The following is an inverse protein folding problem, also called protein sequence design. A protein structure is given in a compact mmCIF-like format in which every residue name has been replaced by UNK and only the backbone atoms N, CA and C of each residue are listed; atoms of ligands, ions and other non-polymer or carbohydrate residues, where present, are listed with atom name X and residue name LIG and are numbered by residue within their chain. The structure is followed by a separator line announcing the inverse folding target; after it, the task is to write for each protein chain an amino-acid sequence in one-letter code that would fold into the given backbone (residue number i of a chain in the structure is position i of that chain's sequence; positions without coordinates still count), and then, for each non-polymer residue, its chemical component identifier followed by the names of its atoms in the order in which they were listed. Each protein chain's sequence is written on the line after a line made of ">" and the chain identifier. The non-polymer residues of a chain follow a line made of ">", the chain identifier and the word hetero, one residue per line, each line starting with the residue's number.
data_IF_422504527534
#
_entry.id   IF_422504527534
#
_cell.length_a   1.000
_cell.length_b   1.000
_cell.length_c   1.000
_cell.angle_alpha   90.00
_cell.angle_beta   90.00
_cell.angle_gamma   90.00
#
_symmetry.space_group_name_H-M   'P 1'
#
loop_
_entity.id
_entity.type
_entity.pdbx_description
1 polymer ?
#
# COMPACT_ATOMS: atom_id res chain seq x y z
N UNK A 1 -15.18 3.25 21.68
CA UNK A 1 -15.84 3.76 22.80
C UNK A 1 -16.32 4.76 22.82
N UNK A 2 -15.57 6.15 22.90
CA UNK A 2 -15.67 7.43 22.96
C UNK A 2 -17.04 7.64 21.77
N UNK A 3 -17.63 7.18 20.70
CA UNK A 3 -18.56 8.07 19.79
C UNK A 3 -19.71 7.66 20.57
N UNK A 4 -20.25 6.63 21.10
CA UNK A 4 -21.42 5.85 21.42
C UNK A 4 -21.73 6.65 22.82
N UNK A 5 -20.54 6.79 23.20
CA UNK A 5 -21.16 7.22 24.70
C UNK A 5 -21.67 8.49 25.04
N UNK A 6 -20.64 9.27 23.85
CA UNK A 6 -21.24 11.32 23.48
C UNK A 6 -23.04 11.06 23.04
N UNK A 7 -23.06 10.07 22.05
CA UNK A 7 -23.88 10.60 21.33
C UNK A 7 -25.14 9.15 21.59
N UNK A 8 -25.20 8.79 22.06
CA UNK A 8 -26.37 7.13 21.61
C UNK A 8 -26.80 7.06 21.03
N UNK A 9 -25.74 7.08 20.23
CA UNK A 9 -26.77 6.38 18.63
C UNK A 9 -25.48 5.41 18.02
N UNK A 10 -25.69 4.37 17.57
CA UNK A 10 -24.75 3.68 17.06
C UNK A 10 -24.45 4.09 15.50
N UNK A 11 -23.45 4.18 15.28
CA UNK A 11 -22.86 4.65 13.68
C UNK A 11 -23.14 3.95 12.72
N UNK A 12 -23.71 2.77 12.75
CA UNK A 12 -24.56 1.44 11.77
C UNK A 12 -25.69 0.71 13.14
N UNK A 13 -26.44 0.56 12.46
CA UNK A 13 -27.26 -0.16 13.54
C UNK A 13 -28.53 -1.68 12.12
N UNK A 14 -28.91 -2.61 12.68
CA UNK A 14 -29.57 -3.12 12.35
C UNK A 14 -29.31 -4.47 10.55
N UNK A 15 -30.06 -3.76 9.77
CA UNK A 15 -30.21 -3.92 8.25
C UNK A 15 -28.86 -3.06 7.30
N UNK A 16 -28.43 -2.28 8.27
CA UNK A 16 -27.22 -1.75 7.06
C UNK A 16 -25.98 -2.48 7.59
N UNK A 17 -25.76 -2.77 8.91
CA UNK A 17 -24.35 -3.36 9.07
C UNK A 17 -24.53 -4.84 8.54
N UNK A 18 -25.44 -5.14 8.24
CA UNK A 18 -26.23 -6.86 7.81
C UNK A 18 -25.13 -6.75 6.23
N UNK A 19 -25.93 -5.65 5.49
CA UNK A 19 -25.14 -5.40 4.33
C UNK A 19 -24.08 -5.03 3.59
N UNK A 20 -23.12 -4.29 5.17
CA UNK A 20 -21.92 -4.15 4.94
C UNK A 20 -20.86 -5.57 5.18
N UNK A 21 -21.58 -6.27 5.94
CA UNK A 21 -20.85 -7.73 5.64
C UNK A 21 -21.13 -8.41 5.05
N UNK A 22 -22.27 -8.24 4.46
CA UNK A 22 -22.60 -9.17 3.06
C UNK A 22 -21.41 -9.04 1.68
N UNK A 23 -21.75 -7.33 1.79
CA UNK A 23 -20.43 -6.34 0.81
C UNK A 23 -19.50 -6.99 1.04
N UNK A 24 -18.54 -7.36 2.11
CA UNK A 24 -17.63 -8.28 2.38
C UNK A 24 -17.46 -9.85 1.66
N UNK A 25 -18.06 -10.34 1.82
CA UNK A 25 -18.12 -11.79 1.26
C UNK A 25 -17.91 -12.20 0.28
N UNK A 26 -16.38 -12.92 0.31
CA UNK A 26 -15.81 -13.15 -1.10
C UNK A 26 -16.29 -13.24 -2.33
N UNK A 27 -17.31 -14.30 -2.28
CA UNK A 27 -18.08 -15.37 -3.05
C UNK A 27 -19.57 -14.61 -3.54
N UNK A 28 -20.10 -13.97 -2.60
CA UNK A 28 -21.44 -13.39 -3.26
C UNK A 28 -21.26 -11.78 -3.07
N UNK A 29 -20.24 -11.30 -3.14
CA UNK A 29 -20.20 -9.93 -3.52
C UNK A 29 -18.95 -9.86 -4.54
N UNK A 30 -18.62 -8.96 -5.80
CA UNK A 30 -17.65 -8.46 -7.05
C UNK A 30 -16.24 -8.18 -6.41
N UNK A 31 -16.68 -8.41 -4.63
CA UNK A 31 -15.47 -7.66 -4.28
C UNK A 31 -13.84 -8.05 -4.22
N UNK A 32 -13.81 -9.18 -4.78
CA UNK A 32 -12.52 -9.87 -5.22
C UNK A 32 -12.35 -9.05 -6.74
N UNK A 33 -12.89 -9.05 -7.29
CA UNK A 33 -12.57 -7.85 -8.97
C UNK A 33 -12.53 -6.71 -8.47
N UNK A 34 -13.14 -6.08 -7.59
CA UNK A 34 -12.84 -4.91 -7.44
C UNK A 34 -11.64 -4.84 -6.26
N UNK A 35 -11.40 -5.52 -5.74
CA UNK A 35 -9.77 -5.53 -5.30
C UNK A 35 -8.78 -5.57 -6.06
N UNK A 36 -8.90 -6.23 -7.15
CA UNK A 36 -7.74 -6.56 -8.31
C UNK A 36 -7.93 -4.99 -9.08
N UNK A 37 -8.87 -3.98 -9.00
CA UNK A 37 -8.76 -2.36 -9.66
C UNK A 37 -7.75 -1.76 -8.35
N UNK A 38 -8.65 -1.84 -7.21
CA UNK A 38 -8.00 -1.49 -6.02
C UNK A 38 -5.96 -1.85 -6.17
N UNK A 39 -5.66 -2.71 -6.67
CA UNK A 39 -4.46 -3.30 -6.84
C UNK A 39 -3.71 -2.72 -7.58
N UNK A 40 -4.59 -2.50 -9.03
CA UNK A 40 -4.01 -1.41 -10.06
C UNK A 40 -4.00 -0.27 -9.47
N UNK A 41 -4.51 0.41 -8.81
CA UNK A 41 -4.09 1.78 -7.96
C UNK A 41 -3.69 2.06 -6.81
N UNK A 42 -2.80 1.25 -6.48
CA UNK A 42 -1.96 0.68 -5.44
C UNK A 42 -0.93 0.70 -6.01
N UNK A 43 -0.59 -0.04 -7.42
CA UNK A 43 0.55 0.22 -7.98
C UNK A 43 0.87 1.68 -8.38
N UNK A 44 0.16 1.96 -9.43
CA UNK A 44 0.12 3.54 -10.11
C UNK A 44 0.33 4.24 -9.24
N UNK A 45 -0.25 4.17 -7.94
CA UNK A 45 0.52 5.47 -6.57
C UNK A 45 1.80 4.59 -6.15
N UNK A 46 2.33 3.47 -6.38
CA UNK A 46 3.74 3.23 -6.19
C UNK A 46 4.53 3.90 -6.98
N UNK A 47 4.58 3.84 -8.55
CA UNK A 47 4.96 4.73 -9.55
C UNK A 47 4.85 5.83 -9.36
N UNK A 48 3.96 6.81 -8.82
CA UNK A 48 4.37 7.99 -8.78
C UNK A 48 5.06 8.72 -7.19
N UNK A 49 4.76 7.66 -6.30
CA UNK A 49 5.99 7.88 -4.72
C UNK A 49 7.12 7.74 -5.54
N UNK A 50 7.69 6.66 -6.38
CA UNK A 50 9.09 6.58 -6.84
C UNK A 50 9.41 7.43 -7.66
N UNK A 51 9.03 7.64 -9.01
CA UNK A 51 9.06 9.32 -9.58
C UNK A 51 8.95 10.59 -8.81
N UNK A 52 8.71 10.56 -7.57
CA UNK A 52 8.62 11.77 -6.51
C UNK A 52 9.92 11.94 -5.78
N UNK A 53 10.28 10.78 -5.26
CA UNK A 53 11.14 10.12 -4.15
C UNK A 53 12.25 10.38 -4.96
N UNK A 54 12.29 10.03 -6.40
CA UNK A 54 13.75 10.32 -7.33
C UNK A 54 13.98 11.81 -7.78
N UNK A 55 12.71 12.36 -8.35
CA UNK A 55 12.87 13.97 -8.37
C UNK A 55 13.07 14.77 -7.40
N UNK A 56 12.71 14.12 -6.09
CA UNK A 56 13.35 15.32 -4.88
C UNK A 56 14.85 14.61 -4.52
N UNK A 57 15.68 13.62 -4.64
CA UNK A 57 17.19 13.18 -4.52
C UNK A 57 17.44 13.77 -5.79
N UNK A 58 17.34 13.63 -6.76
CA UNK A 58 17.55 14.19 -8.41
C UNK A 58 17.67 15.70 -7.68
N UNK A 59 16.87 16.45 -7.86
CA UNK A 59 16.95 18.04 -7.81
C UNK A 59 17.30 18.65 -6.22
N UNK A 60 17.80 17.72 -5.39
CA UNK A 60 18.86 18.45 -4.56
C UNK A 60 17.50 19.11 -3.60
N UNK A 61 16.35 18.70 -3.87
CA UNK A 61 15.40 19.57 -2.91
C UNK A 61 15.29 20.18 -1.68
N UNK A 62 16.07 19.42 -0.97
CA UNK A 62 16.48 19.17 0.80
C UNK A 62 17.57 20.43 0.35
N UNK A 63 18.55 20.98 0.04
CA UNK A 63 19.59 22.08 0.08
C UNK A 63 18.49 23.48 -0.52
N UNK A 64 17.47 22.99 -1.65
CA UNK A 64 16.85 24.34 -1.94
C UNK A 64 15.97 24.90 -1.37
N UNK A 65 15.19 23.52 -0.05
CA UNK A 65 14.42 24.14 0.93
C UNK A 65 15.34 25.10 2.00
N UNK A 66 16.19 24.52 2.26
CA UNK A 66 16.65 24.86 3.75
C UNK A 66 17.21 26.59 2.90
N UNK A 67 17.68 26.75 1.63
CA UNK A 67 18.36 28.19 1.21
C UNK A 67 16.93 28.89 0.46
N UNK A 68 16.06 28.66 1.04
CA UNK A 68 14.48 28.91 0.33
C UNK A 68 14.50 30.00 1.54
N UNK A 69 14.54 31.51 0.64
CA UNK A 69 14.84 32.84 2.05
C UNK A 69 13.19 33.21 2.47
N UNK A 70 11.94 33.02 1.74
CA UNK A 70 10.63 32.86 2.60
C UNK A 70 10.69 31.95 3.72
N UNK A 71 11.52 30.72 3.88
CA UNK A 71 11.69 29.63 4.61
C UNK A 71 12.38 30.04 6.02
N UNK A 72 13.80 30.39 5.23
CA UNK A 72 14.67 31.24 6.60
C UNK A 72 13.91 32.08 6.88
N UNK A 73 13.36 33.04 6.26
CA UNK A 73 12.58 34.25 7.48
C UNK A 73 11.68 33.73 8.22
N UNK A 74 10.23 32.91 8.19
CA UNK A 74 9.48 32.24 8.75
C UNK A 74 9.91 31.36 10.15
N UNK A 75 10.79 30.34 9.61
CA UNK A 75 11.16 28.70 10.54
C UNK A 75 12.65 29.23 11.17
N UNK A 76 13.26 28.88 12.01
CA UNK A 76 13.95 28.64 12.68
C UNK A 76 15.31 27.51 12.01
N UNK A 77 16.23 27.81 11.80
CA UNK A 77 17.70 26.90 10.97
C UNK A 77 17.54 25.44 11.33
N UNK A 78 17.61 25.00 12.85
CA UNK A 78 17.44 23.86 13.34
C UNK A 78 15.56 23.05 13.31
N UNK A 79 15.17 23.81 13.07
CA UNK A 79 13.30 23.07 12.51
C UNK A 79 13.32 23.07 11.23
N UNK A 80 14.38 24.01 10.11
CA UNK A 80 14.16 24.11 8.53
C UNK A 80 14.69 22.91 8.38
N UNK A 81 15.73 22.43 8.99
CA UNK A 81 16.52 21.44 8.63
C UNK A 81 15.88 20.10 8.42
N UNK A 82 15.59 19.79 9.88
CA UNK A 82 14.72 18.88 10.46
C UNK A 82 13.28 18.48 9.77
N UNK A 83 12.16 19.84 9.19
CA UNK A 83 11.57 19.71 8.01
C UNK A 83 12.07 19.10 6.57
N UNK A 84 13.13 19.86 6.16
CA UNK A 84 13.92 19.59 4.74
C UNK A 84 14.51 17.73 4.83
N UNK A 85 15.00 16.93 6.19
CA UNK A 85 15.41 16.09 6.29
C UNK A 85 13.95 14.85 5.59
N UNK A 86 12.99 15.07 6.89
CA UNK A 86 12.20 14.76 6.88
C UNK A 86 11.04 14.66 5.44
N UNK A 87 10.86 15.82 4.62
CA UNK A 87 10.93 15.80 3.31
C UNK A 87 11.32 15.14 2.54
N UNK A 88 12.60 15.07 2.44
CA UNK A 88 13.51 14.52 1.38
C UNK A 88 13.46 12.91 1.91
N UNK A 89 12.63 12.18 2.80
CA UNK A 89 13.05 11.35 3.42
C UNK A 89 11.68 10.37 2.94
N UNK A 90 10.62 11.48 3.19
CA UNK A 90 9.25 10.47 3.03
C UNK A 90 8.03 11.48 1.99
N UNK A 91 8.55 12.25 1.33
CA UNK A 91 7.93 12.59 0.24
C UNK A 91 7.20 12.29 -0.83
N UNK A 92 8.00 10.93 -1.31
CA UNK A 92 7.49 10.09 -2.42
C UNK A 92 6.57 9.05 -1.72
N UNK A 93 6.29 8.48 -0.40
CA UNK A 93 5.25 7.77 0.49
C UNK A 93 3.96 8.49 0.54
N UNK A 94 4.17 10.15 1.14
CA UNK A 94 3.15 11.12 1.16
C UNK A 94 2.96 11.32 -0.14
N UNK A 95 2.89 11.26 -1.38
CA UNK A 95 2.47 11.44 -2.86
C UNK A 95 1.95 10.38 -3.23
N UNK A 96 2.56 9.54 -2.69
CA UNK A 96 1.83 8.15 -3.08
C UNK A 96 0.42 7.82 -2.24
N UNK A 97 0.95 8.05 -1.04
CA UNK A 97 -1.23 8.05 -0.14
C UNK A 97 -1.59 9.46 -0.55
N UNK A 98 -1.05 10.54 -0.85
CA UNK A 98 -2.03 10.97 -1.44
C UNK A 98 -2.80 11.00 -2.67
N UNK A 99 -2.20 10.31 -3.41
CA UNK A 99 -2.44 9.71 -5.03
C UNK A 99 -3.86 8.55 -4.61
N UNK A 100 -3.01 7.92 -3.87
CA UNK A 100 -4.18 6.56 -3.59
C UNK A 100 -5.15 7.32 -3.08
N UNK A 101 -5.16 8.12 -2.50
CA UNK A 101 -6.27 8.39 -1.81
C UNK A 101 -7.32 9.24 -2.77
N UNK A 102 -6.56 10.16 -3.58
CA UNK A 102 -7.46 10.74 -4.89
C UNK A 102 -8.05 9.64 -5.40
N UNK A 103 -7.23 8.75 -5.86
CA UNK A 103 -8.12 7.31 -7.20
C UNK A 103 -9.06 6.59 -5.64
N UNK A 104 -9.18 6.37 -4.70
CA UNK A 104 -10.01 6.18 -3.83
C UNK A 104 -11.07 6.99 -4.08
N UNK A 105 -10.72 8.15 -3.69
CA UNK A 105 -12.13 9.51 -3.24
C UNK A 105 -12.67 9.56 -4.58
N UNK A 106 -12.18 9.52 -6.20
CA UNK A 106 -12.79 9.37 -7.21
C UNK A 106 -13.79 8.55 -7.91
N UNK A 107 -13.06 7.20 -7.20
CA UNK A 107 -13.66 5.80 -7.84
C UNK A 107 -15.00 6.09 -8.09
N UNK A 108 -15.59 6.63 -6.63
CA UNK A 108 -17.05 6.31 -6.32
C UNK A 108 -17.86 7.30 -7.43
N UNK A 109 -17.06 8.51 -7.47
CA UNK A 109 -18.13 9.46 -8.76
C UNK A 109 -17.96 9.01 -10.39
N UNK A 110 -16.41 8.44 -10.30
CA UNK A 110 -16.62 7.64 -11.80
C UNK A 110 -17.99 6.00 -11.80
N UNK A 111 -18.17 5.68 -11.03
CA UNK A 111 -19.14 4.48 -10.71
C UNK A 111 -20.34 5.16 -11.25
N UNK A 112 -20.89 6.25 -10.29
CA UNK A 112 -22.10 6.76 -10.92
C UNK A 112 -22.21 7.27 -12.18
N UNK A 113 -20.94 7.86 -12.72
CA UNK A 113 -20.75 8.76 -14.18
C UNK A 113 -21.16 7.57 -15.23
N UNK A 114 -20.51 6.48 -14.79
CA UNK A 114 -20.64 5.15 -15.59
C UNK A 114 -22.09 4.12 -15.74
N UNK A 115 -22.33 4.52 -14.80
CA UNK A 115 -23.69 3.89 -14.12
C UNK A 115 -23.40 2.06 -14.13
N UNK A 116 -22.00 1.68 -13.57
CA UNK A 116 -21.58 0.85 -13.28
C UNK A 116 -21.01 1.00 -11.43
N UNK A 117 -21.47 -0.16 -11.00
CA UNK A 117 -20.83 -0.20 -9.71
C UNK A 117 -19.25 -0.23 -9.39
N UNK A 118 -18.82 0.45 -9.91
CA UNK A 118 -17.68 0.42 -9.41
C UNK A 118 -17.50 1.01 -7.82
N UNK A 119 -16.99 0.49 -7.43
CA UNK A 119 -16.10 0.15 -6.12
C UNK A 119 -15.43 -0.36 -6.20
N UNK A 120 -14.50 0.23 -4.54
CA UNK A 120 -12.63 0.13 -4.63
C UNK A 120 -12.55 -0.57 -3.24
N UNK A 121 -12.02 -2.01 -3.59
CA UNK A 121 -12.44 -2.64 -2.26
C UNK A 121 -10.46 -2.60 -1.85
N UNK A 122 -10.54 -1.81 -0.68
CA UNK A 122 -8.95 -1.88 -0.09
C UNK A 122 -9.06 -2.19 1.28
N UNK A 123 -7.98 -3.47 1.51
CA UNK A 123 -7.83 -4.15 3.13
C UNK A 123 -8.11 -2.99 4.18
N UNK A 124 -7.29 -2.09 4.31
CA UNK A 124 -7.60 -1.35 5.50
C UNK A 124 -9.23 -0.75 5.22
N UNK A 125 -10.31 -0.09 4.79
CA UNK A 125 -11.38 0.10 4.06
C UNK A 125 -12.65 -0.75 4.38
N UNK A 126 -12.21 -2.17 4.04
CA UNK A 126 -12.93 -3.13 4.15
C UNK A 126 -12.77 -4.04 5.45
N UNK A 127 -11.21 -4.15 6.55
CA UNK A 127 -11.24 -4.02 7.80
C UNK A 127 -12.13 -3.20 8.52
N UNK A 128 -12.04 -2.01 8.50
CA UNK A 128 -12.19 -0.84 8.89
C UNK A 128 -13.94 -0.75 9.45
N UNK A 129 -14.93 -1.09 7.87
CA UNK A 129 -16.24 -1.53 7.94
C UNK A 129 -16.59 -2.45 8.59
N UNK A 130 -15.63 -3.39 8.18
CA UNK A 130 -16.42 -4.68 9.43
C UNK A 130 -15.87 -4.78 11.13
N UNK A 131 -14.95 -3.75 11.21
CA UNK A 131 -14.94 -3.45 12.70
C UNK A 131 -16.07 -2.68 13.26
N UNK A 132 -16.56 -1.64 12.30
CA UNK A 132 -17.75 -0.90 12.34
C UNK A 132 -19.00 -1.61 12.26
N UNK A 133 -18.93 -2.68 11.75
CA UNK A 133 -20.51 -3.15 11.27
C UNK A 133 -20.11 -4.53 12.53
N UNK A 134 -19.17 -4.94 12.74
CA UNK A 134 -19.16 -6.04 14.16
C UNK A 134 -19.42 -5.40 15.49
N UNK A 135 -19.22 -3.96 15.83
CA UNK A 135 -19.80 -3.35 16.50
C UNK A 135 -20.92 -2.69 16.69
N UNK A 136 -21.26 -2.50 15.65
CA UNK A 136 -22.93 -2.27 15.48
C UNK A 136 -24.30 -3.65 15.52
N UNK A 137 -23.86 -4.39 15.11
CA UNK A 137 -24.64 -5.72 15.58
C UNK A 137 -24.50 -6.43 16.45
N UNK A 138 -23.08 -6.03 17.66
CA UNK A 138 -22.44 -6.84 18.69
C UNK A 138 -22.02 -8.21 18.41
N UNK A 139 -21.56 -8.69 18.90
CA UNK A 139 -20.77 -9.94 18.70
C UNK A 139 -21.70 -11.10 19.32
N UNK A 140 -22.31 -10.96 19.93
CA UNK A 140 -23.50 -12.11 20.29
C UNK A 140 -24.50 -12.10 19.23
N UNK A 141 -24.81 -11.54 18.55
CA UNK A 141 -25.96 -11.64 16.94
C UNK A 141 -25.15 -12.18 15.93
N UNK A 142 -23.75 -12.27 15.96
CA UNK A 142 -23.22 -12.98 14.61
C UNK A 142 -23.11 -14.48 15.04
N UNK A 143 -23.22 -15.29 13.69
CA UNK A 143 -22.88 -17.03 13.66
C UNK A 143 -21.57 -16.87 13.43
N UNK A 144 -20.78 -17.37 14.37
CA UNK A 144 -19.11 -17.65 14.70
C UNK A 144 -18.83 -17.87 13.24
N UNK A 145 -19.37 -18.92 12.18
CA UNK A 145 -19.09 -19.43 10.89
C UNK A 145 -19.25 -17.94 9.99
N UNK A 146 -20.00 -17.08 10.17
CA UNK A 146 -20.29 -15.71 9.10
C UNK A 146 -19.02 -15.00 9.14
N UNK A 147 -18.57 -14.62 10.99
CA UNK A 147 -17.95 -14.09 10.85
C UNK A 147 -16.00 -14.53 10.34
N UNK A 148 -16.20 -15.64 10.26
CA UNK A 148 -14.80 -16.38 9.61
C UNK A 148 -14.77 -16.64 8.09
N UNK A 149 -16.11 -16.40 7.62
CA UNK A 149 -15.94 -15.95 6.18
C UNK A 149 -16.15 -14.46 5.48
N UNK A 150 -16.14 -13.61 6.86
CA UNK A 150 -15.89 -12.02 6.21
C UNK A 150 -14.28 -12.05 6.62
N UNK A 151 -13.86 -12.51 7.59
CA UNK A 151 -12.18 -12.12 7.85
C UNK A 151 -11.59 -12.89 6.60
N UNK A 152 -11.79 -14.07 6.42
CA UNK A 152 -11.74 -14.40 5.05
C UNK A 152 -11.40 -13.83 4.33
N UNK A 153 -12.72 -13.19 3.77
CA UNK A 153 -13.12 -12.11 2.66
C UNK A 153 -12.42 -10.81 2.86
N UNK A 154 -12.06 -9.99 4.31
CA UNK A 154 -10.69 -8.73 4.28
C UNK A 154 -9.66 -9.48 4.10
N UNK A 155 -8.96 -10.84 4.21
CA UNK A 155 -7.88 -11.27 4.14
C UNK A 155 -7.93 -11.43 2.18
N UNK A 156 -8.79 -12.32 2.15
CA UNK A 156 -8.96 -12.09 0.46
C UNK A 156 -9.07 -10.91 -0.49
N UNK A 157 -9.28 -9.80 0.06
CA UNK A 157 -9.50 -8.18 -0.42
C UNK A 157 -8.15 -8.10 -0.62
N UNK A 158 -7.03 -8.12 1.05
CA UNK A 158 -5.67 -7.71 0.98
C UNK A 158 -4.77 -8.57 -0.11
N UNK A 159 -5.01 -9.74 0.31
CA UNK A 159 -4.52 -10.77 -0.62
C UNK A 159 -4.33 -10.07 -2.30
N UNK A 160 -5.71 -9.66 -2.71
CA UNK A 160 -5.71 -9.50 -4.18
C UNK A 160 -5.28 -7.91 -4.61
N UNK A 161 -5.38 -7.08 -3.03
CA UNK A 161 -4.64 -5.67 -3.53
C UNK A 161 -3.25 -5.91 -3.39
N UNK A 162 -2.51 -6.91 -2.72
CA UNK A 162 -1.15 -6.75 -2.56
C UNK A 162 -0.53 -7.27 -4.07
N UNK A 163 -1.25 -8.73 -4.44
CA UNK A 163 -0.77 -9.73 -5.92
C UNK A 163 -0.66 -9.41 -6.90
N UNK A 164 -1.54 -8.42 -7.75
CA UNK A 164 -2.10 -7.41 -8.44
C UNK A 164 -1.55 -6.29 -8.81
N UNK A 165 -0.55 -5.49 -7.68
CA UNK A 165 0.28 -4.44 -7.10
C UNK A 165 1.58 -4.74 -7.31
N UNK A 166 1.87 -5.87 -6.54
CA UNK A 166 3.63 -6.60 -6.46
C UNK A 166 3.37 -7.00 -8.27
N UNK A 167 2.75 -7.38 -8.50
CA UNK A 167 2.30 -8.39 -10.11
C UNK A 167 2.58 -7.17 -11.00
N UNK A 168 2.14 -6.36 -11.32
CA UNK A 168 2.40 -5.18 -12.01
C UNK A 168 4.09 -4.53 -12.21
N UNK A 169 4.28 -4.45 -10.57
CA UNK A 169 5.23 -3.54 -9.98
C UNK A 169 6.57 -4.22 -10.29
N UNK A 170 6.75 -5.30 -10.55
CA UNK A 170 7.65 -6.76 -10.40
C UNK A 170 7.86 -6.76 -12.04
N UNK A 171 6.56 -6.73 -13.15
CA UNK A 171 6.75 -6.89 -14.59
C UNK A 171 7.31 -5.96 -15.32
N UNK A 172 6.64 -4.35 -14.55
CA UNK A 172 7.52 -3.26 -14.35
C UNK A 172 8.85 -2.86 -14.86
N UNK A 173 9.43 -3.63 -13.27
CA UNK A 173 10.81 -3.74 -12.93
C UNK A 173 11.92 -4.81 -13.98
N UNK A 174 11.27 -6.01 -14.34
CA UNK A 174 11.88 -6.55 -15.31
C UNK A 174 12.07 -5.85 -16.14
N UNK A 175 11.29 -5.03 -16.56
CA UNK A 175 11.15 -4.58 -18.25
C UNK A 175 12.11 -3.16 -18.51
N UNK A 176 12.11 -2.68 -17.18
CA UNK A 176 12.82 -1.41 -16.94
C UNK A 176 14.52 -2.16 -17.15
N UNK A 177 14.69 -3.53 -16.66
CA UNK A 177 16.05 -3.88 -16.71
C UNK A 177 16.73 -4.82 -18.18
N UNK A 178 15.78 -4.30 -19.43
CA UNK A 178 15.99 -5.04 -20.68
C UNK A 178 16.28 -6.46 -20.55
N UNK A 179 15.38 -6.93 -19.55
CA UNK A 179 15.13 -8.59 -20.03
C UNK A 179 14.73 -8.85 -21.07
N UNK A 180 14.82 -9.70 -22.34
CA UNK A 180 13.63 -9.87 -22.74
C UNK A 180 12.82 -11.15 -22.77
N UNK A 181 11.40 -10.37 -23.66
CA UNK A 181 10.15 -11.25 -23.05
C UNK A 181 10.40 -12.95 -23.14
N UNK A 182 11.05 -13.58 -23.67
CA UNK A 182 11.29 -14.95 -23.71
C UNK A 182 11.92 -15.67 -22.54
N UNK A 183 12.55 -14.43 -21.79
CA UNK A 183 13.40 -15.03 -20.05
C UNK A 183 12.29 -14.77 -18.83
N UNK A 184 10.71 -14.01 -19.31
CA UNK A 184 10.37 -13.92 -18.12
C UNK A 184 9.65 -15.34 -17.34
N UNK A 185 9.17 -16.60 -18.36
CA UNK A 185 8.84 -17.48 -17.44
C UNK A 185 9.92 -18.07 -17.10
N UNK A 186 10.92 -18.12 -17.34
CA UNK A 186 12.23 -18.98 -16.76
C UNK A 186 12.66 -18.01 -15.31
N UNK A 187 12.25 -17.37 -15.60
CA UNK A 187 12.63 -16.30 -14.16
C UNK A 187 11.61 -16.34 -13.18
N UNK A 188 10.58 -16.35 -13.33
CA UNK A 188 9.01 -16.74 -12.42
C UNK A 188 9.32 -17.71 -11.77
N UNK A 189 9.59 -18.81 -12.70
CA UNK A 189 9.90 -20.00 -12.69
C UNK A 189 10.95 -20.51 -11.32
N UNK A 190 12.05 -19.70 -11.60
CA UNK A 190 13.29 -19.36 -10.62
C UNK A 190 13.05 -18.89 -9.19
N UNK A 191 12.39 -17.90 -9.84
CA UNK A 191 11.60 -17.11 -7.92
C UNK A 191 10.93 -18.04 -7.35
N UNK A 192 10.01 -18.64 -8.37
CA UNK A 192 9.13 -19.81 -7.47
C UNK A 192 10.00 -20.33 -6.81
N UNK A 193 10.90 -21.57 -7.53
CA UNK A 193 11.56 -22.06 -6.94
C UNK A 193 12.24 -21.92 -5.39
N UNK A 194 12.77 -20.70 -6.06
CA UNK A 194 13.68 -20.33 -4.79
C UNK A 194 13.05 -19.60 -3.14
N UNK A 195 11.93 -19.16 -3.71
CA UNK A 195 11.06 -18.91 -2.50
C UNK A 195 10.10 -19.70 -2.07
N UNK A 196 9.72 -21.38 -2.69
CA UNK A 196 9.53 -22.14 -1.96
C UNK A 196 10.43 -22.79 -0.94
N UNK A 197 12.10 -23.02 -1.31
CA UNK A 197 13.11 -23.13 -1.10
C UNK A 197 13.54 -22.84 0.36
N UNK A 198 13.52 -21.38 -0.24
CA UNK A 198 14.33 -20.34 1.28
C UNK A 198 13.76 -19.42 1.27
N UNK A 199 12.36 -19.67 1.86
CA UNK A 199 10.94 -18.31 2.31
C UNK A 199 11.95 -17.41 3.15
N UNK A 200 12.78 -18.08 4.15
CA UNK A 200 13.45 -16.95 5.15
C UNK A 200 14.53 -16.09 4.63
N UNK A 201 14.93 -16.18 3.29
CA UNK A 201 15.71 -15.28 2.87
C UNK A 201 15.14 -14.09 1.88
N UNK A 202 13.43 -14.14 1.98
CA UNK A 202 12.83 -12.78 1.48
C UNK A 202 11.98 -12.39 2.56
N UNK A 203 12.06 -12.81 3.94
CA UNK A 203 11.56 -11.75 5.20
C UNK A 203 12.92 -11.57 5.34
N UNK A 204 14.11 -12.18 6.00
CA UNK A 204 15.24 -11.77 6.66
C UNK A 204 15.99 -10.78 5.73
N UNK A 205 16.84 -9.92 6.62
CA UNK A 205 17.86 -9.66 5.54
C UNK A 205 19.40 -10.45 5.25
N UNK A 206 19.56 -10.62 4.22
CA UNK A 206 21.13 -11.53 4.12
C UNK A 206 21.58 -11.24 5.63
N UNK A 207 22.55 -12.03 5.86
CA UNK A 207 23.57 -11.21 7.14
C UNK A 207 24.82 -10.75 6.52
N UNK A 208 25.14 -9.59 6.77
CA UNK A 208 26.11 -8.73 5.89
C UNK A 208 27.72 -9.45 6.44
N UNK A 209 27.93 -10.44 5.55
CA UNK A 209 29.41 -10.92 5.57
C UNK A 209 30.27 -9.73 5.19
N UNK A 210 31.18 -8.98 6.22
CA UNK A 210 31.58 -7.87 5.69
C UNK A 210 32.90 -8.29 4.81
N UNK A 211 32.76 -7.66 3.50
CA UNK A 211 33.41 -7.39 2.66
C UNK A 211 34.99 -7.76 2.72
N UNK A 212 35.52 -8.60 2.21
CA UNK A 212 36.84 -8.80 2.43
C UNK A 212 37.25 -7.55 2.00
N UNK A 213 37.74 -7.02 3.14
CA UNK A 213 38.91 -5.75 3.77
C UNK A 213 39.81 -6.08 2.20
N UNK A 214 39.65 -5.27 1.21
CA UNK A 214 40.67 -5.66 0.03
C UNK A 214 42.15 -4.69 0.74
N UNK A 215 43.00 -5.04 1.29
CA UNK A 215 44.56 -4.81 1.34
C UNK A 215 45.59 -4.80 -0.17
N UNK A 216 45.84 -3.26 -0.56
CA UNK A 216 46.49 -3.16 -1.52
C UNK A 216 47.47 -3.83 -1.49
N UNK A 217 48.05 -4.62 -2.09
CA UNK A 217 49.60 -4.98 -2.25
C UNK A 217 50.46 -3.58 -2.29
N UNK A 218 51.42 -3.80 -0.99
CA UNK A 218 52.50 -3.11 -0.67
C UNK A 218 53.46 -3.29 -2.20
N UNK A 219 53.47 -1.79 -2.72
CA UNK A 219 54.44 -1.71 -3.93
C UNK A 219 55.72 -1.71 -2.92
N UNK A 220 56.49 -2.96 -2.76
CA UNK A 220 57.95 -2.97 -2.65
C UNK A 220 59.00 -1.92 -3.33
N UNK A 221 59.85 -1.05 -2.80
CA UNK A 221 60.87 -0.09 -3.32
C UNK A 221 61.74 -0.59 -4.62
#
# INVERSE_FOLDING_TARGET
>A
MGYHEIFNKQIVSGGAALNILNDQHPWRSASLLYACFTGFFLFLSGIIAGYWQNKIQYGRIRERLIRHPALKRTISPKRLNKFAVYMEKHFGSLMGSIALGFFLGFSGVLGKIFGIPFDIRHITIAAGNTAIAVYGLGLDQIPSWFMLAVFGGVLGIGLMNFLVSFSLAFVMAVKSRGIHLSQYPRLIRTIGWYFLRHPKDFILPPVENPDPVFRPLNKEK
#
